data_IF_473695514528
#
_entry.id   IF_473695514528
#
_cell.length_a   1.000
_cell.length_b   1.000
_cell.length_c   1.000
_cell.angle_alpha   90.00
_cell.angle_beta   90.00
_cell.angle_gamma   90.00
#
_symmetry.space_group_name_H-M   'P 1'
#
loop_
_entity.id
_entity.type
_entity.pdbx_description
1 polymer ?
#
# COMPACT_ATOMS: atom_id res chain seq x y z
N UNK A 1 14.60 -14.18 10.69
CA UNK A 1 15.00 -13.94 9.57
C UNK A 1 16.01 -14.91 8.86
N UNK A 2 16.10 -15.05 7.97
CA UNK A 2 16.72 -15.94 7.45
C UNK A 2 18.07 -15.51 6.42
N UNK A 3 18.46 -17.03 6.00
CA UNK A 3 19.82 -16.75 4.92
C UNK A 3 19.20 -17.24 3.37
N UNK A 4 20.28 -17.08 2.63
CA UNK A 4 19.49 -17.27 0.63
C UNK A 4 19.37 -18.85 0.51
N UNK A 5 19.25 -19.57 1.53
CA UNK A 5 19.05 -20.60 1.21
C UNK A 5 17.55 -21.27 1.81
N UNK A 6 16.84 -19.87 2.61
CA UNK A 6 15.98 -20.23 3.19
C UNK A 6 15.90 -21.27 4.73
N UNK A 7 17.30 -21.30 5.05
CA UNK A 7 17.18 -21.47 6.41
C UNK A 7 17.08 -20.42 7.92
N UNK A 8 16.32 -20.62 8.68
CA UNK A 8 16.14 -19.73 9.94
C UNK A 8 17.27 -19.74 10.63
N UNK A 9 18.15 -18.15 10.22
CA UNK A 9 19.54 -17.88 11.32
C UNK A 9 18.65 -17.21 12.46
N UNK A 10 17.89 -16.10 12.95
CA UNK A 10 17.42 -15.90 13.97
C UNK A 10 15.91 -15.99 14.41
N UNK A 11 15.21 -16.38 15.13
CA UNK A 11 13.69 -15.45 15.64
C UNK A 11 13.78 -14.80 16.59
N UNK A 12 13.12 -13.22 16.16
CA UNK A 12 13.05 -12.40 17.57
C UNK A 12 11.55 -12.16 17.75
N UNK A 13 11.42 -12.39 19.23
CA UNK A 13 9.91 -12.14 19.47
C UNK A 13 9.03 -11.30 19.57
N UNK A 14 9.93 -9.77 19.04
CA UNK A 14 9.46 -8.51 19.20
C UNK A 14 10.69 -8.14 18.35
N UNK A 15 10.07 -7.52 16.86
CA UNK A 15 11.19 -6.67 16.19
C UNK A 15 10.90 -5.43 16.52
N UNK A 16 11.84 -5.03 17.20
CA UNK A 16 12.28 -3.35 17.51
C UNK A 16 12.76 -3.02 15.91
N UNK A 17 13.29 -1.54 16.02
CA UNK A 17 13.83 -0.93 15.02
C UNK A 17 15.30 -1.35 15.34
N UNK A 18 16.27 -0.91 16.78
CA UNK A 18 17.46 -1.58 16.58
C UNK A 18 17.55 -2.97 16.26
N UNK A 19 16.49 -4.00 16.61
CA UNK A 19 16.36 -5.35 16.07
C UNK A 19 16.17 -5.64 14.73
N UNK A 20 15.96 -4.60 13.81
CA UNK A 20 15.76 -4.61 12.27
C UNK A 20 17.30 -3.88 11.83
N UNK A 21 17.53 -3.17 12.72
CA UNK A 21 19.02 -2.68 11.96
C UNK A 21 19.98 -3.84 11.71
N UNK A 22 20.11 -4.18 13.00
CA UNK A 22 21.23 -5.11 13.12
C UNK A 22 20.94 -6.34 12.48
N UNK A 23 19.53 -6.71 11.95
CA UNK A 23 19.42 -7.83 11.15
C UNK A 23 19.71 -7.32 9.81
N UNK A 24 19.29 -6.11 8.82
CA UNK A 24 19.92 -5.65 8.37
C UNK A 24 21.40 -5.24 7.65
N UNK A 25 22.19 -5.15 8.60
CA UNK A 25 23.51 -5.26 8.96
C UNK A 25 24.42 -6.22 8.66
N UNK A 26 23.85 -7.39 9.37
CA UNK A 26 23.78 -8.85 8.90
C UNK A 26 24.12 -9.64 7.14
N UNK A 27 25.55 -9.92 7.01
CA UNK A 27 25.58 -10.19 5.82
C UNK A 27 24.93 -11.65 5.50
N UNK A 28 24.95 -12.22 6.25
CA UNK A 28 24.32 -13.80 6.54
C UNK A 28 22.87 -13.68 6.30
N UNK A 29 22.00 -12.85 6.36
CA UNK A 29 20.65 -12.42 6.25
C UNK A 29 20.19 -11.93 4.64
N UNK A 30 19.06 -12.73 4.22
CA UNK A 30 18.72 -12.66 2.88
C UNK A 30 17.55 -12.19 2.60
N UNK A 31 16.87 -12.33 3.91
CA UNK A 31 15.12 -12.31 3.92
C UNK A 31 15.20 -11.59 5.60
N UNK A 32 14.44 -10.87 5.78
CA UNK A 32 13.61 -10.82 7.06
C UNK A 32 12.00 -10.79 6.98
N UNK A 33 11.14 -11.51 7.64
CA UNK A 33 10.07 -11.78 7.78
C UNK A 33 9.55 -11.39 8.96
N UNK A 34 8.50 -10.34 9.40
CA UNK A 34 7.75 -9.98 10.50
C UNK A 34 6.15 -9.98 10.20
N UNK A 35 5.69 -10.73 11.02
CA UNK A 35 4.24 -10.77 11.46
C UNK A 35 3.54 -9.92 12.41
N UNK A 36 2.21 -9.79 12.11
CA UNK A 36 1.70 -8.47 12.45
C UNK A 36 0.06 -7.97 12.36
N UNK A 37 -0.33 -6.96 13.22
CA UNK A 37 -1.76 -6.65 12.93
C UNK A 37 -1.31 -5.49 12.11
N UNK A 38 -2.35 -5.58 10.89
CA UNK A 38 -2.25 -4.41 9.98
C UNK A 38 -3.54 -3.66 10.24
N UNK A 39 -3.64 -2.58 10.69
CA UNK A 39 -5.04 -1.50 11.17
C UNK A 39 -6.08 -1.73 10.21
N UNK A 40 -5.61 -1.25 9.21
CA UNK A 40 -6.48 -1.04 7.67
C UNK A 40 -7.18 -2.38 7.16
N UNK A 41 -6.42 -3.71 7.72
CA UNK A 41 -7.19 -4.65 6.70
C UNK A 41 -7.46 -5.58 7.85
N UNK A 42 -8.73 -6.17 7.46
CA UNK A 42 -9.12 -7.56 8.35
C UNK A 42 -8.69 -8.24 8.06
N UNK A 43 -7.74 -9.18 8.44
CA UNK A 43 -7.04 -10.29 8.67
C UNK A 43 -7.57 -11.57 8.89
N UNK A 44 -8.86 -11.61 9.28
CA UNK A 44 -9.86 -12.58 9.14
C UNK A 44 -10.14 -13.37 8.19
N UNK A 45 -10.47 -12.82 6.94
CA UNK A 45 -10.30 -12.68 5.31
C UNK A 45 -9.24 -13.66 4.80
N UNK A 46 -8.38 -12.42 4.65
CA UNK A 46 -6.93 -12.82 4.14
C UNK A 46 -6.03 -11.97 4.68
N UNK A 47 -4.63 -12.67 4.81
CA UNK A 47 -3.07 -12.36 4.90
C UNK A 47 -2.55 -11.13 3.88
N UNK A 48 -2.34 -9.83 4.50
CA UNK A 48 -1.60 -9.15 3.74
C UNK A 48 -0.10 -9.48 3.81
N UNK A 49 0.60 -9.54 2.79
CA UNK A 49 1.99 -10.15 2.49
C UNK A 49 2.54 -8.35 1.66
N UNK A 50 3.59 -7.23 2.71
CA UNK A 50 4.20 -6.36 2.44
C UNK A 50 5.67 -6.67 2.33
N UNK A 51 6.22 -6.67 1.09
CA UNK A 51 7.63 -6.77 0.35
C UNK A 51 7.82 -5.56 0.05
N UNK A 52 8.76 -4.99 1.11
CA UNK A 52 10.00 -4.14 0.68
C UNK A 52 11.19 -4.68 -0.50
N UNK A 53 11.06 -4.12 -1.41
CA UNK A 53 12.29 -4.06 -2.51
C UNK A 53 13.64 -3.25 -2.44
N UNK A 54 14.47 -3.68 -2.68
CA UNK A 54 15.73 -2.54 -3.02
C UNK A 54 15.21 -1.98 -4.01
N UNK A 55 15.72 -0.38 -3.18
CA UNK A 55 15.50 0.81 -4.42
C UNK A 55 16.20 0.74 -5.47
N UNK A 56 16.11 1.23 -6.30
CA UNK A 56 16.71 1.01 -7.97
C UNK A 56 18.19 1.60 -7.98
N UNK A 57 18.00 2.31 -6.74
CA UNK A 57 19.79 2.72 -7.12
C UNK A 57 20.58 2.33 -5.95
N UNK A 58 20.00 0.94 -5.04
CA UNK A 58 21.19 0.38 -4.17
C UNK A 58 21.54 -0.78 -4.99
N UNK A 59 20.53 -1.18 -6.34
CA UNK A 59 20.60 -2.34 -7.18
C UNK A 59 22.22 -2.04 -8.50
N UNK A 60 22.89 -2.04 -7.67
CA UNK A 60 24.46 -2.20 -8.40
C UNK A 60 25.17 -4.11 -7.80
N UNK A 61 23.52 -4.91 -7.67
CA UNK A 61 23.64 -5.93 -7.90
C UNK A 61 22.24 -6.26 -8.58
N UNK A 62 22.88 -7.10 -9.70
CA UNK A 62 22.00 -7.44 -10.79
C UNK A 62 20.33 -8.44 -10.29
N UNK A 63 21.09 -9.31 -9.03
CA UNK A 63 19.98 -10.27 -8.30
C UNK A 63 19.07 -9.08 -8.25
N UNK A 64 19.53 -8.28 -7.68
CA UNK A 64 17.96 -7.70 -6.86
C UNK A 64 16.94 -6.83 -7.66
N UNK A 65 17.54 -6.49 -9.19
CA UNK A 65 16.77 -6.05 -9.68
C UNK A 65 15.89 -7.19 -10.65
N UNK A 66 16.44 -8.24 -11.07
CA UNK A 66 15.98 -9.67 -11.33
C UNK A 66 14.60 -9.83 -10.61
N UNK A 67 15.20 -10.01 -9.15
CA UNK A 67 14.13 -10.42 -7.78
C UNK A 67 12.73 -9.28 -8.23
N UNK A 68 13.33 -8.08 -8.66
CA UNK A 68 11.76 -7.28 -8.66
C UNK A 68 11.31 -7.45 -10.23
N UNK A 69 11.92 -7.42 -11.29
CA UNK A 69 11.60 -7.71 -12.22
C UNK A 69 10.59 -8.98 -12.77
N UNK A 70 11.11 -10.24 -11.37
CA UNK A 70 10.22 -11.55 -11.15
C UNK A 70 9.07 -11.33 -10.73
N UNK A 71 9.07 -10.52 -10.00
CA UNK A 71 7.85 -10.02 -9.05
C UNK A 71 6.64 -9.41 -9.63
N UNK A 72 6.92 -8.17 -10.61
CA UNK A 72 5.99 -7.64 -11.50
C UNK A 72 5.49 -8.44 -12.39
N UNK A 73 6.76 -9.44 -13.27
CA UNK A 73 6.10 -10.60 -14.28
C UNK A 73 5.17 -11.68 -14.09
N UNK A 74 5.73 -11.91 -12.94
CA UNK A 74 4.88 -13.48 -12.04
C UNK A 74 3.91 -13.42 -11.29
N UNK A 75 3.81 -12.36 -10.79
CA UNK A 75 2.32 -12.05 -9.89
C UNK A 75 1.41 -11.33 -10.45
N UNK A 76 0.20 -11.94 -11.23
CA UNK A 76 -0.94 -11.00 -11.85
C UNK A 76 -1.70 -10.56 -10.65
N UNK A 77 -1.24 -10.86 -9.40
CA UNK A 77 -2.52 -10.80 -8.18
C UNK A 77 -2.00 -9.61 -7.16
N UNK A 78 -0.59 -9.11 -7.54
CA UNK A 78 0.31 -8.42 -6.96
C UNK A 78 -0.24 -7.30 -7.00
N UNK A 79 -0.38 -6.35 -5.66
CA UNK A 79 -0.64 -5.00 -6.21
C UNK A 79 0.91 -4.32 -6.00
N UNK A 80 1.08 -3.21 -6.57
CA UNK A 80 2.53 -2.69 -6.62
C UNK A 80 2.51 -1.11 -5.99
N UNK A 81 3.30 -1.01 -4.75
CA UNK A 81 2.83 0.33 -4.89
C UNK A 81 4.69 0.93 -5.06
N UNK A 82 4.54 1.98 -5.95
CA UNK A 82 5.31 2.41 -6.56
C UNK A 82 6.28 3.90 -5.81
N UNK A 83 6.99 3.71 -5.29
CA UNK A 83 7.43 5.12 -4.62
C UNK A 83 8.29 6.32 -5.26
N UNK A 84 7.79 7.40 -5.43
CA UNK A 84 8.39 8.10 -6.21
C UNK A 84 8.81 9.64 -5.49
N UNK A 85 10.49 9.97 -5.27
CA UNK A 85 10.28 11.04 -4.20
C UNK A 85 9.93 12.19 -5.00
N UNK A 86 9.06 13.33 -4.52
CA UNK A 86 8.56 14.34 -5.10
C UNK A 86 9.69 15.68 -5.17
N UNK A 87 10.91 15.38 -4.44
CA UNK A 87 12.01 16.19 -4.80
C UNK A 87 12.88 16.42 -5.57
N UNK A 88 13.06 14.56 -5.97
CA UNK A 88 13.88 14.05 -7.09
C UNK A 88 13.42 13.07 -8.14
N UNK A 89 12.34 14.19 -8.93
CA UNK A 89 11.72 13.16 -9.92
C UNK A 89 13.09 13.18 -11.20
N UNK A 90 12.85 12.08 -11.52
CA UNK A 90 14.11 11.69 -12.62
C UNK A 90 15.20 11.88 -12.80
N UNK A 91 15.61 12.14 -11.32
CA UNK A 91 17.06 12.44 -11.18
C UNK A 91 17.69 10.46 -11.01
N UNK A 92 16.85 10.16 -9.95
CA UNK A 92 17.21 8.94 -9.66
C UNK A 92 16.47 7.38 -10.44
N UNK A 93 15.44 7.54 -11.43
CA UNK A 93 15.01 6.52 -11.78
C UNK A 93 15.51 5.99 -12.85
N UNK A 94 14.58 4.13 -12.40
CA UNK A 94 14.99 3.28 -13.35
C UNK A 94 14.04 3.36 -14.36
N UNK A 95 14.09 3.79 -15.59
CA UNK A 95 13.45 4.13 -16.69
C UNK A 95 13.17 2.77 -16.81
N UNK A 96 13.70 1.60 -16.94
CA UNK A 96 13.96 0.18 -17.59
C UNK A 96 12.77 0.05 -16.25
N UNK A 97 12.70 -0.23 -14.87
CA UNK A 97 11.31 -0.62 -14.04
C UNK A 97 10.37 -0.21 -14.38
N UNK A 98 10.24 1.31 -14.23
CA UNK A 98 9.21 1.89 -15.16
C UNK A 98 8.56 0.88 -16.93
N UNK A 99 9.29 1.18 -17.21
CA UNK A 99 8.88 0.43 -18.69
C UNK A 99 8.48 -1.35 -18.55
N UNK A 100 9.09 -1.88 -17.64
CA UNK A 100 8.77 -3.01 -17.21
C UNK A 100 7.08 -2.56 -16.53
N UNK A 101 6.80 -2.16 -15.97
CA UNK A 101 5.36 -1.44 -14.99
C UNK A 101 4.19 -1.28 -16.38
N UNK A 102 4.72 0.32 -17.27
CA UNK A 102 3.93 0.61 -18.27
C UNK A 102 3.81 -1.14 -18.99
N UNK A 103 4.50 -2.10 -19.38
CA UNK A 103 4.49 -2.81 -20.26
C UNK A 103 3.23 -4.23 -19.17
N UNK A 104 3.35 -4.24 -18.02
CA UNK A 104 2.18 -5.01 -17.33
C UNK A 104 1.03 -4.03 -16.99
N UNK A 105 1.22 -3.35 -17.41
CA UNK A 105 -0.51 -2.58 -17.61
C UNK A 105 -1.19 -2.51 -18.52
N UNK A 106 -0.35 -2.75 -19.54
CA UNK A 106 -0.70 -2.92 -20.82
C UNK A 106 -1.75 -4.22 -21.42
N UNK A 107 -0.99 -5.17 -20.51
CA UNK A 107 -1.46 -6.65 -20.68
C UNK A 107 -2.37 -6.89 -20.13
N UNK A 108 -3.46 -7.27 -19.92
CA UNK A 108 -4.69 -7.88 -19.13
C UNK A 108 -5.67 -6.56 -18.23
N UNK A 109 -6.20 -5.52 -18.41
CA UNK A 109 -6.84 -4.50 -19.00
C UNK A 109 -7.09 -3.99 -17.53
N UNK A 110 -8.52 -3.61 -17.02
CA UNK A 110 -8.68 -2.81 -16.00
C UNK A 110 -8.11 -3.26 -14.59
N UNK A 111 -7.77 -4.31 -14.22
CA UNK A 111 -7.21 -5.40 -13.55
C UNK A 111 -5.78 -4.98 -13.21
N UNK A 112 -4.94 -5.22 -14.07
CA UNK A 112 -3.69 -4.65 -14.43
C UNK A 112 -3.26 -3.35 -14.57
N UNK A 113 -3.77 -2.28 -14.07
CA UNK A 113 -3.92 -1.09 -14.37
C UNK A 113 -3.89 -0.83 -12.77
N UNK A 114 -5.39 -1.26 -12.09
CA UNK A 114 -5.73 -1.19 -10.90
C UNK A 114 -4.81 -1.53 -9.78
N UNK A 115 -3.72 -2.15 -10.25
CA UNK A 115 -3.18 -3.47 -9.21
C UNK A 115 -1.28 -2.08 -9.21
N UNK A 116 -1.56 -1.09 -10.56
CA UNK A 116 -0.35 -0.82 -9.12
C UNK A 116 -0.94 1.36 -9.31
N UNK A 117 -0.38 1.39 -7.88
CA UNK A 117 -0.49 2.63 -7.10
C UNK A 117 1.04 3.53 -7.42
N UNK A 118 1.05 4.61 -7.89
CA UNK A 118 1.78 5.60 -7.82
C UNK A 118 2.24 6.60 -6.84
N UNK A 119 2.88 6.33 -5.23
CA UNK A 119 3.12 7.14 -4.19
C UNK A 119 3.76 8.16 -4.44
N UNK A 120 4.05 9.38 -4.50
CA UNK A 120 4.30 10.80 -4.28
C UNK A 120 4.70 10.93 -3.34
N UNK A 121 6.07 11.12 -2.50
CA UNK A 121 5.88 10.72 -1.17
C UNK A 121 7.17 12.72 -1.17
N UNK A 122 7.35 12.56 -0.08
CA UNK A 122 7.92 14.42 0.54
C UNK A 122 7.26 15.14 0.20
N UNK A 123 6.08 15.28 0.27
CA UNK A 123 5.25 16.59 -0.69
C UNK A 123 5.32 18.01 0.63
N UNK A 124 5.83 17.33 1.64
CA UNK A 124 5.29 18.22 2.83
C UNK A 124 7.34 19.10 3.18
N UNK A 125 8.05 18.40 2.08
CA UNK A 125 9.13 19.14 2.32
C UNK A 125 9.66 20.04 1.16
N UNK A 126 8.68 20.64 0.50
CA UNK A 126 8.15 21.20 -0.33
C UNK A 126 8.41 23.08 0.41
N UNK A 127 9.16 23.88 0.17
CA UNK A 127 9.22 25.05 0.30
C UNK A 127 7.97 26.00 0.14
N UNK A 128 7.25 26.93 1.19
CA UNK A 128 6.27 28.17 1.01
C UNK A 128 7.29 28.62 -1.13
N UNK A 129 6.54 28.49 -2.19
CA UNK A 129 6.73 29.40 -3.40
C UNK A 129 7.73 28.87 -4.36
N UNK A 130 8.27 27.59 -3.49
CA UNK A 130 9.24 26.94 -4.78
C UNK A 130 8.54 26.20 -5.65
N UNK A 131 7.69 25.30 -5.51
CA UNK A 131 6.68 24.42 -6.01
C UNK A 131 5.05 24.16 -5.43
N UNK A 132 3.96 24.24 -5.98
CA UNK A 132 2.98 23.73 -5.84
C UNK A 132 2.41 22.16 -5.72
N UNK A 133 2.20 21.75 -4.45
CA UNK A 133 1.58 20.65 -4.27
C UNK A 133 0.94 19.88 -6.26
N UNK A 134 0.24 21.00 -6.29
CA UNK A 134 -0.84 20.28 -7.56
C UNK A 134 0.13 20.71 -8.55
N UNK A 135 1.65 21.52 -8.79
CA UNK A 135 2.02 21.44 -10.02
C UNK A 135 3.49 20.19 -10.13
N UNK A 136 3.40 19.83 -8.58
CA UNK A 136 4.51 18.37 -8.76
C UNK A 136 3.69 16.92 -8.62
N UNK A 137 2.23 17.26 -8.63
CA UNK A 137 1.87 15.90 -9.02
C UNK A 137 1.23 15.83 -10.87
N UNK A 138 1.31 17.10 -11.12
CA UNK A 138 0.89 17.39 -13.20
C UNK A 138 2.53 16.60 -13.65
N UNK A 139 3.82 17.44 -12.81
CA UNK A 139 5.47 16.98 -13.35
C UNK A 139 5.19 15.34 -13.59
N UNK A 140 4.50 14.48 -11.99
CA UNK A 140 5.21 13.36 -12.34
C UNK A 140 3.95 13.18 -13.51
N UNK A 141 2.63 13.02 -13.10
CA UNK A 141 1.42 12.63 -14.52
C UNK A 141 1.82 12.59 -15.92
N UNK A 142 3.18 13.85 -16.21
CA UNK A 142 3.45 14.14 -17.44
C UNK A 142 5.08 12.69 -17.65
N UNK A 143 5.60 12.97 -16.37
CA UNK A 143 6.50 12.06 -16.60
C UNK A 143 6.04 10.42 -16.59
N UNK A 144 5.28 10.01 -16.01
CA UNK A 144 4.62 8.63 -16.01
C UNK A 144 4.00 8.29 -17.01
N UNK A 145 3.52 9.80 -18.12
CA UNK A 145 2.97 9.31 -19.67
C UNK A 145 4.27 9.14 -20.73
N UNK A 146 5.00 10.12 -20.50
CA UNK A 146 6.27 9.96 -21.01
C UNK A 146 6.86 8.52 -20.97
N UNK A 147 6.73 7.72 -20.37
CA UNK A 147 7.15 6.46 -19.76
C UNK A 147 6.44 5.39 -20.49
N UNK A 148 5.00 5.56 -20.81
CA UNK A 148 4.01 4.90 -20.98
C UNK A 148 3.38 4.64 -20.62
N UNK A 149 2.90 5.18 -19.54
CA UNK A 149 1.84 5.08 -18.26
C UNK A 149 1.04 6.08 -18.24
N UNK A 150 -0.36 5.74 -19.17
CA UNK A 150 -1.30 6.60 -19.41
C UNK A 150 -2.32 5.91 -18.19
N UNK A 151 -2.70 7.24 -17.66
CA UNK A 151 -3.96 7.43 -16.39
C UNK A 151 -3.25 6.67 -15.31
N UNK A 152 -2.03 7.03 -14.91
CA UNK A 152 -1.80 6.24 -13.66
C UNK A 152 -2.36 6.92 -12.38
N UNK A 153 -2.59 5.89 -11.11
CA UNK A 153 -3.16 6.29 -10.04
C UNK A 153 -2.59 6.64 -9.17
N UNK A 154 -2.18 7.95 -9.11
CA UNK A 154 -1.51 8.99 -8.18
C UNK A 154 -2.01 9.08 -6.88
N UNK A 155 -1.16 8.71 -5.98
CA UNK A 155 -1.25 9.42 -4.63
C UNK A 155 -0.32 9.89 -3.85
N UNK A 156 -0.58 11.13 -3.67
CA UNK A 156 0.22 12.06 -2.73
C UNK A 156 0.26 11.85 -1.58
N UNK A 157 1.58 11.85 -0.75
CA UNK A 157 2.00 11.46 0.41
C UNK A 157 2.80 11.77 1.27
N UNK A 158 2.81 12.02 2.33
CA UNK A 158 3.96 12.60 3.65
C UNK A 158 4.32 10.85 4.31
N UNK A 159 5.10 10.43 4.34
CA UNK A 159 4.73 8.77 4.81
C UNK A 159 5.90 9.07 5.98
N UNK A 160 6.62 10.12 6.43
CA UNK A 160 7.55 10.38 7.34
C UNK A 160 6.90 10.97 8.52
N UNK A 161 6.30 11.95 8.28
CA UNK A 161 5.35 12.97 8.81
C UNK A 161 4.05 11.79 9.62
N UNK A 162 3.33 11.02 8.56
CA UNK A 162 2.67 9.94 9.06
C UNK A 162 3.40 8.76 9.98
N UNK A 163 4.33 8.38 9.95
CA UNK A 163 5.20 7.68 10.70
C UNK A 163 5.45 8.40 12.26
N UNK A 164 6.26 9.40 12.12
CA UNK A 164 5.77 10.52 13.35
C UNK A 164 4.74 10.52 14.28
N UNK A 165 3.75 10.81 13.62
CA UNK A 165 2.16 11.06 14.40
C UNK A 165 2.11 9.38 14.84
N UNK A 166 1.76 8.64 14.34
CA UNK A 166 1.51 7.20 14.71
C UNK A 166 2.63 6.84 15.54
N UNK A 167 3.78 7.15 15.77
CA UNK A 167 4.90 6.59 17.13
C UNK A 167 4.68 7.69 18.11
N UNK A 168 5.72 8.61 17.58
CA UNK A 168 6.31 9.98 18.38
C UNK A 168 5.19 10.69 19.53
N UNK A 169 4.34 10.96 18.29
CA UNK A 169 3.13 11.57 19.19
C UNK A 169 1.71 10.30 19.81
N UNK A 170 1.87 9.41 20.13
CA UNK A 170 0.54 8.53 20.58
C UNK A 170 0.28 9.31 21.55
N UNK A 171 0.88 8.96 22.53
CA UNK A 171 0.70 9.62 23.67
C UNK A 171 0.87 10.82 24.24
N UNK A 172 1.25 11.72 23.43
CA UNK A 172 1.94 13.67 23.34
C UNK A 172 0.91 14.45 23.16
N UNK A 173 0.12 15.25 23.62
CA UNK A 173 -0.67 15.99 22.71
C UNK A 173 0.28 16.81 22.01
N UNK A 174 -0.34 17.60 21.43
CA UNK A 174 -0.23 19.01 20.13
C UNK A 174 -0.39 20.21 20.28
N UNK A 175 -1.24 20.51 21.33
CA UNK A 175 -1.69 22.14 22.19
C UNK A 175 -1.88 21.61 23.62
N UNK A 176 -2.06 22.71 24.46
CA UNK A 176 -2.31 22.69 25.64
C UNK A 176 -1.25 22.80 26.64
N UNK A 177 0.44 23.09 25.95
CA UNK A 177 1.12 23.13 26.59
C UNK A 177 1.59 24.66 26.94
N UNK A 178 1.89 24.51 28.69
CA UNK A 178 2.69 25.74 28.79
C UNK A 178 3.95 26.21 28.44
N UNK A 179 4.68 27.05 28.66
CA UNK A 179 6.42 27.27 28.06
C UNK A 179 7.11 26.41 28.78
N UNK A 180 6.92 26.16 30.15
CA UNK A 180 7.77 25.11 30.88
C UNK A 180 7.42 24.04 30.21
N UNK A 181 6.22 23.01 30.51
CA UNK A 181 6.10 22.18 30.00
C UNK A 181 6.71 21.91 28.58
N UNK A 182 6.82 23.07 27.17
CA UNK A 182 7.18 22.98 25.68
C UNK A 182 8.88 23.03 26.10
N UNK A 183 9.33 24.02 26.89
CA UNK A 183 11.13 23.46 27.23
C UNK A 183 11.78 22.35 27.75
N UNK A 184 10.72 21.24 28.05
CA UNK A 184 10.86 20.23 28.41
C UNK A 184 10.82 19.01 27.96
N UNK A 185 9.81 19.39 26.64
CA UNK A 185 9.87 18.44 25.51
C UNK A 185 11.08 17.94 24.70
N UNK A 186 10.79 17.03 24.14
CA UNK A 186 12.50 16.56 23.20
C UNK A 186 12.11 17.50 22.02
N UNK A 187 13.32 17.92 21.29
CA UNK A 187 13.47 18.52 20.31
C UNK A 187 12.55 18.01 18.75
N UNK A 188 13.16 16.68 18.80
CA UNK A 188 12.02 15.82 17.98
C UNK A 188 10.63 15.25 18.08
N UNK A 189 10.29 15.82 18.97
CA UNK A 189 8.52 15.55 19.06
C UNK A 189 8.37 17.24 18.66
N UNK A 190 8.69 18.52 19.43
CA UNK A 190 8.61 19.26 18.89
C UNK A 190 8.48 20.07 17.35
N UNK A 191 9.55 19.12 16.79
CA UNK A 191 9.28 18.83 15.52
C UNK A 191 8.33 18.20 14.88
N UNK A 192 7.45 17.29 15.48
CA UNK A 192 6.36 16.62 15.17
C UNK A 192 5.10 16.96 15.19
N UNK A 193 5.17 17.84 16.04
CA UNK A 193 4.21 19.01 16.44
C UNK A 193 4.05 20.26 15.77
N UNK A 194 4.77 20.77 15.63
CA UNK A 194 4.77 21.55 14.24
C UNK A 194 5.24 21.33 12.67
N UNK A 195 5.02 20.13 12.34
CA UNK A 195 4.56 19.32 11.25
C UNK A 195 3.22 19.29 11.01
N UNK A 196 2.44 18.49 12.26
CA UNK A 196 0.96 18.40 12.55
C UNK A 196 0.18 19.76 12.34
N UNK A 197 1.05 21.05 13.34
CA UNK A 197 0.54 22.30 12.91
C UNK A 197 0.41 22.81 11.52
N UNK A 198 1.45 22.73 10.91
CA UNK A 198 1.68 23.07 9.52
C UNK A 198 0.94 22.24 8.42
N UNK A 199 0.55 21.23 8.45
CA UNK A 199 -0.22 20.44 7.74
C UNK A 199 -1.48 20.21 7.89
N UNK A 200 -2.15 21.21 9.09
CA UNK A 200 -2.96 21.40 9.14
C UNK A 200 -4.07 22.35 8.78
N UNK A 201 -3.13 23.61 8.84
CA UNK A 201 -3.12 25.15 8.29
C UNK A 201 -2.80 25.44 7.09
N UNK A 202 -2.08 24.28 6.55
CA UNK A 202 -1.73 24.99 5.20
C UNK A 202 -2.42 23.75 3.68
N UNK A 203 -3.65 24.37 3.24
CA UNK A 203 -4.69 23.47 2.44
C UNK A 203 -4.14 22.96 1.11
N UNK A 204 -3.03 23.61 0.96
CA UNK A 204 -1.93 22.92 -0.31
C UNK A 204 -1.02 21.45 0.21
N UNK A 205 -1.03 21.02 1.36
CA UNK A 205 -0.68 19.79 1.98
C UNK A 205 -1.91 18.98 2.61
N UNK A 206 -3.10 19.61 2.33
CA UNK A 206 -4.50 18.17 2.36
C UNK A 206 -3.99 17.44 0.98
N UNK A 207 -3.30 16.51 1.09
CA UNK A 207 -3.02 15.72 -0.10
C UNK A 207 -4.04 14.48 -0.23
N UNK A 208 -4.80 14.12 0.37
CA UNK A 208 -5.93 13.43 0.39
C UNK A 208 -7.33 14.14 -1.23
N UNK A 209 -7.22 15.35 -1.14
CA UNK A 209 -7.86 16.23 -1.92
C UNK A 209 -7.14 15.61 -3.75
N UNK A 210 -6.42 15.42 -3.83
CA UNK A 210 -5.40 14.84 -4.82
C UNK A 210 -5.75 13.38 -5.77
N UNK A 211 -6.14 12.76 -4.63
CA UNK A 211 -6.31 11.25 -4.73
C UNK A 211 -7.04 10.69 -5.53
N UNK A 212 -6.94 10.34 -6.44
CA UNK A 212 -8.18 9.33 -7.37
C UNK A 212 -8.54 8.44 -6.72
N UNK A 213 -10.00 9.01 -5.67
CA UNK A 213 -10.63 8.17 -4.38
C UNK A 213 -11.83 7.83 -5.24
N UNK A 214 -12.22 6.33 -5.28
CA UNK A 214 -14.10 6.40 -5.35
C UNK A 214 -15.32 7.60 -4.83
N UNK A 215 -16.47 8.03 -5.34
CA UNK A 215 -17.17 8.58 -5.00
C UNK A 215 -17.36 7.84 -3.44
N UNK A 216 -17.73 6.74 -2.99
CA UNK A 216 -18.08 5.80 -2.05
C UNK A 216 -16.58 6.59 -0.75
N UNK A 217 -15.44 6.70 -0.92
CA UNK A 217 -14.07 6.35 -0.25
C UNK A 217 -14.26 7.75 0.06
N UNK A 218 -14.36 8.70 -1.16
CA UNK A 218 -14.03 10.39 -0.63
C UNK A 218 -15.33 10.71 0.12
N UNK A 219 -16.71 9.94 0.34
CA UNK A 219 -17.31 10.95 1.27
C UNK A 219 -17.24 10.40 2.34
N UNK A 220 -16.83 8.91 2.57
CA UNK A 220 -16.04 8.57 3.90
C UNK A 220 -14.73 9.33 4.28
N UNK A 221 -13.66 10.09 3.77
CA UNK A 221 -12.70 10.18 4.41
C UNK A 221 -12.91 12.00 4.51
N UNK A 222 -14.18 12.34 4.08
CA UNK A 222 -14.80 13.57 4.46
C UNK A 222 -15.52 13.87 5.54
N UNK A 223 -16.13 12.39 5.90
CA UNK A 223 -16.89 12.33 7.32
C UNK A 223 -16.01 12.13 7.92
N UNK A 224 -14.44 11.54 8.48
CA UNK A 224 -13.72 11.71 8.86
C UNK A 224 -12.97 13.20 9.28
N UNK A 225 -12.83 13.68 8.38
CA UNK A 225 -12.34 14.83 8.31
C UNK A 225 -13.27 16.60 9.45
N UNK A 226 -14.64 15.98 8.64
CA UNK A 226 -15.62 16.55 9.68
C UNK A 226 -16.03 16.18 11.24
N UNK A 227 -15.44 14.35 11.52
CA UNK A 227 -15.61 14.66 12.96
C UNK A 227 -14.56 14.86 13.59
N UNK A 228 -12.98 14.72 12.57
CA UNK A 228 -11.92 15.19 13.15
C UNK A 228 -11.73 16.59 13.65
N UNK A 229 -12.28 17.59 12.77
CA UNK A 229 -13.01 19.07 13.19
C UNK A 229 -13.74 19.35 14.27
N UNK A 230 -14.57 18.31 14.40
CA UNK A 230 -15.23 18.75 15.76
C UNK A 230 -14.11 18.47 17.00
N UNK A 231 -13.68 17.40 16.85
CA UNK A 231 -12.91 17.20 18.33
C UNK A 231 -11.71 18.50 18.10
N UNK A 232 -10.93 19.52 17.38
CA UNK A 232 -10.11 20.35 17.30
C UNK A 232 -10.94 21.56 17.67
N UNK A 233 -12.21 21.60 18.11
CA UNK A 233 -13.19 22.62 18.71
C UNK A 233 -13.02 22.31 20.52
N UNK A 234 -12.72 21.27 20.67
CA UNK A 234 -12.80 20.53 22.43
C UNK A 234 -12.12 21.53 23.06
N UNK A 235 -12.93 22.37 24.31
CA UNK A 235 -11.85 22.98 25.11
C UNK A 235 -10.77 22.32 25.97
N UNK A 236 -11.05 20.63 26.08
CA UNK A 236 -10.27 19.74 26.68
C UNK A 236 -8.98 19.64 25.67
N UNK A 237 -7.73 19.74 25.95
CA UNK A 237 -6.64 19.89 25.25
C UNK A 237 -6.16 18.57 24.19
N UNK A 238 -6.52 17.64 25.11
CA UNK A 238 -6.44 16.02 25.06
C UNK A 238 -7.23 15.41 24.20
N UNK A 239 -8.94 15.96 24.04
CA UNK A 239 -9.73 15.75 22.78
C UNK A 239 -9.25 16.75 21.93
N UNK A 240 -8.83 17.92 21.77
CA UNK A 240 -8.07 18.56 20.70
C UNK A 240 -6.99 18.28 19.88
N UNK A 241 -6.07 17.43 20.78
CA UNK A 241 -4.98 17.33 19.97
C UNK A 241 -5.37 15.94 19.41
N UNK A 242 -6.16 15.28 19.94
CA UNK A 242 -6.39 14.16 19.03
C UNK A 242 -7.35 14.27 17.67
N UNK A 243 -8.21 15.69 17.92
CA UNK A 243 -8.59 15.72 16.49
C UNK A 243 -7.66 16.41 15.81
N UNK A 244 -6.36 16.78 15.84
CA UNK A 244 -5.48 17.74 15.09
C UNK A 244 -4.86 16.65 14.53
N UNK A 245 -4.41 15.59 15.18
CA UNK A 245 -3.84 14.09 14.81
C UNK A 245 -4.21 13.35 13.62
N UNK A 246 -5.30 13.44 14.11
CA UNK A 246 -6.68 12.48 12.92
C UNK A 246 -6.53 13.99 11.43
N UNK A 247 -6.69 14.42 11.84
CA UNK A 247 -6.96 15.16 10.24
C UNK A 247 -5.55 15.59 10.07
N UNK A 248 -4.25 15.67 10.59
CA UNK A 248 -2.91 15.24 9.87
C UNK A 248 -2.64 13.84 9.25
N UNK A 249 -3.05 13.07 9.82
CA UNK A 249 -3.02 11.66 8.78
C UNK A 249 -3.79 11.59 7.78
N UNK A 250 -4.95 12.07 8.03
CA UNK A 250 -5.44 12.15 6.68
C UNK A 250 -5.05 13.29 5.63
N UNK A 251 -4.89 14.18 6.41
CA UNK A 251 -4.00 15.17 4.76
C UNK A 251 -2.84 14.89 4.42
N UNK A 252 -2.00 13.63 5.01
CA UNK A 252 -0.88 13.29 4.93
C UNK A 252 -1.16 12.10 4.13
N UNK A 253 -2.00 11.98 3.08
CA UNK A 253 -2.43 11.23 2.16
C UNK A 253 -2.29 9.72 2.30
N UNK A 254 -1.55 9.38 3.52
CA UNK A 254 -2.01 7.77 4.10
C UNK A 254 -3.54 7.14 3.86
N UNK A 255 -4.27 7.79 4.74
CA UNK A 255 -5.75 6.82 4.87
C UNK A 255 -6.01 7.00 3.53
N UNK A 256 -6.27 8.12 2.44
CA UNK A 256 -6.14 7.12 1.11
C UNK A 256 -5.27 6.36 0.50
N UNK A 257 -4.45 6.28 0.33
CA UNK A 257 -3.36 4.82 0.06
C UNK A 257 -3.98 3.56 1.47
N UNK A 258 -4.10 3.58 2.05
CA UNK A 258 -4.76 2.90 2.96
C UNK A 258 -6.03 1.85 2.08
N UNK A 259 -6.96 2.87 2.17
CA UNK A 259 -8.42 2.46 1.68
C UNK A 259 -8.07 2.19 0.23
N UNK A 260 -7.00 2.59 -0.38
CA UNK A 260 -6.57 1.94 -2.01
C UNK A 260 -6.59 0.43 -1.56
N UNK A 261 -5.51 0.51 -1.30
CA UNK A 261 -4.74 -1.14 -0.78
C UNK A 261 -6.38 -1.51 -0.35
N UNK A 262 -6.75 -1.50 0.93
CA UNK A 262 -8.20 -2.16 1.18
C UNK A 262 -9.15 -2.47 0.25
N UNK A 263 -9.46 -1.82 -0.48
CA UNK A 263 -10.10 -1.83 -1.99
C UNK A 263 -9.57 -2.63 -2.90
N UNK A 264 -8.31 -3.09 -2.88
CA UNK A 264 -8.05 -3.62 -3.59
C UNK A 264 -8.05 -5.20 -3.27
N UNK A 265 -7.61 -5.25 -2.17
CA UNK A 265 -7.66 -6.21 -1.55
C UNK A 265 -9.03 -7.19 -1.36
N UNK A 266 -10.34 -6.31 -1.20
CA UNK A 266 -11.69 -6.92 -1.13
C UNK A 266 -11.61 -6.95 -2.25
N UNK A 267 -11.87 -6.53 -3.33
CA UNK A 267 -12.63 -6.65 -5.13
C UNK A 267 -11.07 -7.78 -5.30
N UNK A 268 -10.15 -7.90 -4.85
CA UNK A 268 -9.26 -8.65 -6.06
C UNK A 268 -8.58 -10.25 -5.28
N UNK A 269 -8.31 -9.91 -4.38
CA UNK A 269 -8.03 -10.83 -3.30
C UNK A 269 -8.98 -11.96 -2.66
N UNK A 270 -10.07 -11.66 -2.30
CA UNK A 270 -11.20 -12.10 -2.07
C UNK A 270 -11.62 -13.28 -3.79
N UNK A 271 -12.00 -12.27 -4.72
CA UNK A 271 -12.20 -12.93 -6.08
C UNK A 271 -11.07 -14.06 -6.74
N UNK A 272 -9.87 -13.83 -5.95
CA UNK A 272 -8.66 -14.59 -6.43
C UNK A 272 -8.73 -16.02 -5.69
N UNK A 273 -9.00 -15.81 -4.21
CA UNK A 273 -9.60 -17.12 -3.35
C UNK A 273 -10.19 -18.12 -3.49
N UNK A 274 -11.50 -17.26 -4.22
CA UNK A 274 -12.73 -18.15 -5.08
C UNK A 274 -12.01 -18.79 -5.70
N UNK A 275 -11.92 -18.13 -6.85
CA UNK A 275 -11.70 -19.25 -7.94
C UNK A 275 -10.26 -19.91 -7.70
N UNK A 276 -9.44 -20.11 -6.64
CA UNK A 276 -8.49 -20.83 -6.25
C UNK A 276 -9.08 -22.04 -5.80
N UNK A 277 -10.02 -22.04 -5.02
CA UNK A 277 -10.94 -23.09 -4.46
C UNK A 277 -11.93 -23.43 -5.49
N UNK A 278 -12.25 -23.02 -6.55
CA UNK A 278 -12.63 -23.96 -7.55
C UNK A 278 -12.12 -24.32 -8.92
N UNK A 279 -10.72 -23.77 -8.77
CA UNK A 279 -9.96 -24.33 -10.18
C UNK A 279 -9.58 -25.93 -9.01
N UNK A 280 -9.31 -25.51 -7.55
CA UNK A 280 -8.81 -26.88 -6.76
C UNK A 280 -9.94 -27.88 -6.97
N UNK A 281 -10.70 -27.35 -6.59
CA UNK A 281 -12.02 -28.43 -6.94
C UNK A 281 -12.22 -28.76 -8.39
N UNK A 282 -12.23 -28.41 -9.58
CA UNK A 282 -12.51 -28.82 -10.57
C UNK A 282 -10.86 -29.58 -10.76
N UNK A 283 -9.82 -29.55 -10.55
CA UNK A 283 -8.71 -30.54 -10.74
C UNK A 283 -8.94 -31.64 -9.81
N UNK A 284 -9.60 -31.28 -8.96
CA UNK A 284 -9.85 -32.68 -7.59
C UNK A 284 -10.78 -33.93 -8.88
N UNK A 285 -12.04 -32.57 -8.88
CA UNK A 285 -13.38 -33.66 -10.15
C UNK A 285 -12.57 -34.29 -10.90
N UNK A 286 -11.74 -33.58 -12.12
CA UNK A 286 -11.02 -34.29 -12.87
C UNK A 286 -10.00 -35.44 -12.37
N UNK A 287 -9.62 -35.54 -11.27
CA UNK A 287 -8.47 -36.34 -11.17
C UNK A 287 -8.95 -37.62 -10.26
N UNK A 288 -10.23 -37.43 -9.81
CA UNK A 288 -10.82 -38.72 -9.62
C UNK A 288 -11.73 -39.28 -10.41
N UNK A 289 -11.55 -39.25 -11.45
CA UNK A 289 -12.66 -39.78 -12.34
C UNK A 289 -13.71 -39.54 -12.59
N UNK A 290 -14.48 -39.25 -11.24
CA UNK A 290 -16.09 -38.93 -11.14
C UNK A 290 -16.30 -37.93 -12.53
N UNK A 291 -15.82 -36.96 -13.38
CA UNK A 291 -16.60 -36.77 -13.97
C UNK A 291 -16.87 -38.16 -15.62
N UNK A 292 -15.65 -38.55 -15.95
CA UNK A 292 -15.93 -39.94 -16.86
C UNK A 292 -16.74 -40.81 -16.53
N UNK A 293 -16.98 -41.09 -15.13
CA UNK A 293 -18.00 -41.89 -14.54
C UNK A 293 -19.14 -41.32 -15.01
N UNK A 294 -19.90 -40.65 -14.90
CA UNK A 294 -20.57 -39.83 -14.59
C UNK A 294 -20.68 -39.47 -16.25
N UNK A 295 -19.79 -38.98 -17.28
CA UNK A 295 -20.47 -38.92 -19.17
C UNK A 295 -20.26 -40.34 -19.38
N UNK A 296 -19.66 -41.33 -18.69
CA UNK A 296 -20.52 -42.85 -19.49
C UNK A 296 -21.70 -43.24 -18.80
N UNK A 297 -21.79 -42.79 -17.65
CA UNK A 297 -23.09 -43.36 -17.08
C UNK A 297 -24.52 -42.79 -17.79
N UNK A 298 -24.09 -41.25 -18.40
CA UNK A 298 -25.38 -40.26 -18.99
C UNK A 298 -25.37 -40.99 -20.60
N UNK A 299 -24.15 -41.06 -21.21
CA UNK A 299 -24.07 -41.96 -22.63
C UNK A 299 -24.72 -43.45 -22.36
N UNK A 300 -24.20 -43.51 -21.45
CA UNK A 300 -25.25 -45.34 -21.05
C UNK A 300 -26.42 -45.37 -20.83
N UNK A 301 -26.93 -44.27 -20.52
CA UNK A 301 -27.88 -44.44 -19.69
C UNK A 301 -29.24 -43.51 -21.60
N UNK A 302 -28.19 -42.60 -22.28
CA UNK A 302 -29.06 -42.57 -23.38
C UNK A 302 -29.25 -43.77 -24.09
N UNK A 303 -28.29 -44.09 -24.35
CA UNK A 303 -28.64 -45.46 -25.56
C UNK A 303 -29.55 -46.55 -24.77
N UNK A 304 -29.83 -46.22 -23.51
CA UNK A 304 -30.59 -47.45 -23.26
C UNK A 304 -31.95 -46.89 -23.30
N UNK A 305 -32.49 -45.84 -23.83
CA UNK A 305 -33.43 -44.78 -23.76
C UNK A 305 -33.67 -45.05 -25.05
N UNK A 306 -32.42 -45.11 -26.34
CA UNK A 306 -32.71 -44.89 -27.82
C UNK A 306 -33.36 -45.93 -28.15
N UNK A 307 -33.28 -47.30 -27.02
CA UNK A 307 -33.23 -48.66 -27.42
C UNK A 307 -34.62 -49.28 -27.00
N UNK A 308 -34.67 -48.26 -25.92
CA UNK A 308 -36.28 -48.15 -25.07
C UNK A 308 -37.80 -47.55 -26.34
N UNK A 309 -37.19 -46.64 -26.79
CA UNK A 309 -37.51 -46.09 -28.21
C UNK A 309 -38.32 -46.31 -29.37
N UNK A 310 -36.68 -47.69 -29.60
CA UNK A 310 -36.82 -48.20 -30.72
C UNK A 310 -37.96 -49.48 -30.71
N UNK A 311 -38.13 -49.94 -29.73
CA UNK A 311 -39.35 -51.31 -29.27
C UNK A 311 -40.52 -50.36 -29.44
#
# INVERSE_FOLDING_TARGET
AYDQHGELLMAEPELTLSAMEALNSDPRVSTIKAEGDIPFVNSEDVALVLVDTPGPNNSRDPEHRAATQRMLKNSSKTLVLYILNATQLAVNDDSSLLGDVADSMKVGGKQSRDRFIFVVNKLDDFKKGEDSVSAAIEKVRLYLKDKGIENANIYPASALTTLDIRTALMEIRVVGYTMDELDELDPEILGVISKVKKINRNPELHLEQYAPLTPSVRAEISRQIIEAEKLTQSSDPVTQSEGMKQLALIHSGIIPIEAAIRMYVLKYAKTAKIKNIVDTFQKKLETSGSFEKKRQEIATNQDKKAEIIAE
#
